data_IF_835006881067
#
_entry.id   IF_835006881067
#
_cell.length_a   1.000
_cell.length_b   1.000
_cell.length_c   1.000
_cell.angle_alpha   90.00
_cell.angle_beta   90.00
_cell.angle_gamma   90.00
#
_symmetry.space_group_name_H-M   'P 1'
#
loop_
_entity.id
_entity.type
_entity.pdbx_description
1 polymer ?
#
# COMPACT_ATOMS: atom_id res chain seq x y z
N UNK A 1 42.00 53.25 -66.22
CA UNK A 1 41.98 51.93 -66.45
C UNK A 1 41.90 51.07 -65.01
N UNK A 2 41.78 51.85 -63.97
CA UNK A 2 41.34 50.66 -62.66
C UNK A 2 39.74 50.41 -62.57
N UNK A 3 38.79 50.34 -63.48
CA UNK A 3 37.46 49.66 -63.56
C UNK A 3 37.45 48.14 -64.18
N UNK A 4 38.66 48.12 -64.61
CA UNK A 4 38.62 46.60 -65.52
C UNK A 4 39.57 45.45 -64.31
N UNK A 5 40.13 46.14 -63.65
CA UNK A 5 41.03 45.37 -62.63
C UNK A 5 39.75 45.28 -61.48
N UNK A 6 38.99 45.75 -60.87
CA UNK A 6 38.26 45.51 -60.00
C UNK A 6 36.88 44.36 -60.28
N UNK A 7 37.04 44.24 -62.08
CA UNK A 7 35.98 42.73 -62.15
C UNK A 7 36.70 42.07 -62.25
N UNK A 8 38.03 42.12 -62.53
CA UNK A 8 38.38 40.27 -62.56
C UNK A 8 38.71 39.75 -61.13
N UNK A 9 38.94 40.95 -60.45
CA UNK A 9 39.27 40.43 -58.48
C UNK A 9 37.80 39.87 -58.22
N UNK A 10 36.67 40.50 -58.95
CA UNK A 10 35.81 40.00 -57.96
C UNK A 10 34.77 38.68 -58.88
N UNK A 11 35.22 38.61 -59.77
CA UNK A 11 34.80 37.23 -60.41
C UNK A 11 35.25 35.85 -60.12
N UNK A 12 36.81 36.41 -59.47
CA UNK A 12 37.43 34.57 -59.11
C UNK A 12 37.57 34.72 -57.61
N UNK A 13 36.94 36.09 -57.07
CA UNK A 13 36.47 35.91 -55.35
C UNK A 13 35.06 34.92 -55.59
N UNK A 14 34.21 35.00 -56.27
CA UNK A 14 32.83 34.61 -56.31
C UNK A 14 33.02 32.65 -56.82
N UNK A 15 33.98 32.27 -57.52
CA UNK A 15 34.12 30.79 -57.96
C UNK A 15 35.13 30.35 -56.43
N UNK A 16 35.91 30.88 -56.02
CA UNK A 16 36.48 30.38 -54.57
C UNK A 16 35.84 30.02 -53.46
N UNK A 17 34.44 31.33 -53.14
CA UNK A 17 33.51 31.11 -52.33
C UNK A 17 32.36 30.24 -52.83
N UNK A 18 32.01 29.84 -53.88
CA UNK A 18 31.20 28.52 -54.04
C UNK A 18 31.48 27.02 -54.03
N UNK A 19 33.57 27.00 -54.48
CA UNK A 19 34.15 26.00 -54.26
C UNK A 19 33.99 25.39 -52.69
N UNK A 20 34.41 26.55 -51.99
CA UNK A 20 34.28 26.05 -50.28
C UNK A 20 33.13 25.88 -50.04
N UNK A 21 32.28 26.26 -50.27
CA UNK A 21 30.78 25.92 -50.19
C UNK A 21 30.33 24.80 -50.24
N UNK A 22 30.84 23.94 -51.94
CA UNK A 22 30.72 22.90 -51.60
C UNK A 22 31.46 22.16 -51.04
N UNK A 23 32.67 22.34 -50.92
CA UNK A 23 33.35 21.24 -49.77
C UNK A 23 32.66 21.36 -48.44
N UNK A 24 32.36 22.49 -48.17
CA UNK A 24 31.62 22.35 -46.27
C UNK A 24 30.98 21.69 -46.91
N UNK A 25 29.50 21.66 -47.55
CA UNK A 25 28.33 21.07 -47.74
C UNK A 25 28.75 19.14 -48.09
N UNK A 26 29.91 18.92 -49.03
CA UNK A 26 30.24 17.83 -49.29
C UNK A 26 31.01 17.53 -47.88
N UNK A 27 31.51 17.57 -46.82
CA UNK A 27 32.65 17.48 -45.43
C UNK A 27 31.29 16.95 -44.46
N UNK A 28 30.05 18.32 -44.77
CA UNK A 28 28.96 17.80 -43.07
C UNK A 28 28.13 16.99 -44.22
N UNK A 29 28.14 16.09 -45.51
CA UNK A 29 27.34 15.46 -46.25
C UNK A 29 28.27 14.28 -45.19
N UNK A 30 29.27 14.07 -45.70
CA UNK A 30 30.24 12.80 -45.49
C UNK A 30 30.27 12.83 -43.74
N UNK A 31 29.83 13.85 -42.65
CA UNK A 31 29.87 13.38 -41.01
C UNK A 31 28.46 13.20 -40.93
N UNK A 32 27.67 13.26 -41.65
CA UNK A 32 26.04 12.80 -41.92
C UNK A 32 25.73 11.30 -41.89
N UNK A 33 26.52 10.76 -43.23
CA UNK A 33 26.50 9.85 -43.27
C UNK A 33 27.31 8.60 -42.73
N UNK A 34 28.55 9.40 -41.98
CA UNK A 34 28.96 8.65 -41.24
C UNK A 34 28.36 8.17 -39.48
N UNK A 35 27.62 9.47 -39.36
CA UNK A 35 26.64 9.51 -38.41
C UNK A 35 25.46 8.31 -38.54
N UNK A 36 24.92 8.49 -39.37
CA UNK A 36 24.46 7.30 -39.57
C UNK A 36 24.83 5.68 -39.90
N UNK A 37 25.44 5.85 -40.30
CA UNK A 37 26.29 4.54 -40.88
C UNK A 37 26.62 3.96 -38.75
N UNK A 38 27.76 4.79 -38.14
CA UNK A 38 27.76 4.64 -36.91
C UNK A 38 26.14 4.15 -35.25
N UNK A 39 25.72 5.26 -36.04
CA UNK A 39 23.82 4.82 -35.39
C UNK A 39 23.78 3.28 -36.01
N UNK A 40 23.83 3.19 -37.68
CA UNK A 40 23.38 1.65 -37.80
C UNK A 40 23.96 0.74 -37.25
N UNK A 41 25.51 0.81 -37.52
CA UNK A 41 26.43 -0.04 -36.63
C UNK A 41 26.25 -0.30 -35.03
N UNK A 42 25.90 0.82 -34.11
CA UNK A 42 25.62 0.77 -33.06
C UNK A 42 24.10 -0.08 -32.44
N UNK A 43 23.33 0.10 -33.39
CA UNK A 43 22.08 -0.90 -33.87
C UNK A 43 22.04 -2.27 -33.74
N UNK A 44 23.44 -2.93 -34.60
CA UNK A 44 23.29 -4.32 -35.60
C UNK A 44 23.79 -4.87 -33.69
N UNK A 45 24.92 -3.60 -32.83
CA UNK A 45 26.03 -4.47 -32.20
C UNK A 45 25.08 -4.05 -31.01
N UNK A 46 24.09 -3.55 -30.77
CA UNK A 46 23.23 -3.01 -29.87
C UNK A 46 22.44 -4.47 -29.03
N UNK A 47 21.90 -4.87 -29.97
CA UNK A 47 21.00 -6.33 -30.24
C UNK A 47 21.90 -7.71 -29.08
N UNK A 48 22.94 -7.05 -29.25
CA UNK A 48 23.87 -8.51 -29.15
C UNK A 48 24.14 -8.18 -27.48
N UNK A 49 24.13 -7.20 -27.51
CA UNK A 49 24.59 -6.33 -26.02
C UNK A 49 23.37 -6.75 -25.35
N UNK A 50 22.00 -6.10 -25.42
CA UNK A 50 20.72 -6.01 -25.37
C UNK A 50 20.36 -7.93 -25.05
N UNK A 51 21.15 -8.72 -26.00
CA UNK A 51 20.82 -10.51 -25.71
C UNK A 51 21.43 -10.44 -24.69
N UNK A 52 22.75 -10.82 -24.69
CA UNK A 52 23.47 -10.31 -23.70
C UNK A 52 23.17 -10.66 -21.84
N UNK A 53 22.63 -9.26 -21.74
CA UNK A 53 22.16 -8.46 -20.90
C UNK A 53 20.38 -9.57 -20.42
N UNK A 54 19.67 -9.51 -20.95
CA UNK A 54 18.88 -10.48 -21.12
C UNK A 54 19.46 -11.80 -20.64
N UNK A 55 20.29 -12.54 -20.81
CA UNK A 55 20.56 -13.68 -20.75
C UNK A 55 21.41 -13.69 -19.09
N UNK A 56 21.57 -12.43 -18.62
CA UNK A 56 22.78 -12.18 -17.48
C UNK A 56 21.08 -11.82 -16.51
N UNK A 57 20.35 -11.17 -17.06
CA UNK A 57 19.04 -11.00 -16.14
C UNK A 57 18.17 -12.49 -15.78
N UNK A 58 18.22 -12.74 -16.81
CA UNK A 58 17.66 -14.00 -16.58
C UNK A 58 18.19 -15.15 -15.63
N UNK A 59 19.25 -15.26 -15.49
CA UNK A 59 20.27 -15.78 -14.37
C UNK A 59 20.59 -15.37 -13.11
N UNK A 60 20.14 -13.90 -13.38
CA UNK A 60 20.50 -13.12 -11.97
C UNK A 60 18.77 -13.55 -11.24
N UNK A 61 17.92 -13.97 -11.91
CA UNK A 61 16.65 -13.71 -11.63
C UNK A 61 16.97 -15.34 -11.37
N UNK A 62 17.00 -16.36 -11.83
CA UNK A 62 16.78 -17.55 -11.26
C UNK A 62 17.94 -18.23 -10.16
N UNK A 63 18.99 -17.13 -10.29
CA UNK A 63 19.47 -17.26 -8.67
C UNK A 63 19.38 -16.43 -7.93
N UNK A 64 18.35 -15.62 -7.58
CA UNK A 64 17.59 -14.98 -6.91
C UNK A 64 16.36 -15.78 -6.33
N UNK A 65 15.83 -16.28 -7.24
CA UNK A 65 14.55 -16.93 -6.95
C UNK A 65 15.03 -18.36 -5.62
N UNK A 66 16.47 -18.87 -6.66
CA UNK A 66 16.31 -19.81 -5.99
C UNK A 66 17.20 -19.36 -4.39
N UNK A 67 17.88 -18.57 -4.11
CA UNK A 67 18.52 -17.53 -3.02
C UNK A 67 17.12 -17.68 -2.06
N UNK A 68 16.10 -17.32 -2.52
CA UNK A 68 14.56 -16.43 -2.10
C UNK A 68 13.49 -17.81 -1.63
N UNK A 69 13.63 -18.86 -2.13
CA UNK A 69 13.28 -20.04 -1.97
C UNK A 69 13.85 -21.12 -0.91
N UNK A 70 15.57 -21.32 -1.28
CA UNK A 70 16.33 -21.70 0.41
C UNK A 70 16.20 -20.71 1.46
N UNK A 71 15.94 -19.68 1.63
CA UNK A 71 15.89 -18.62 2.35
C UNK A 71 14.74 -18.77 2.69
N UNK A 72 13.79 -18.50 2.11
CA UNK A 72 12.06 -19.09 2.90
C UNK A 72 12.09 -20.00 3.07
N UNK A 73 12.60 -21.44 3.02
CA UNK A 73 12.68 -22.56 3.25
C UNK A 73 13.26 -22.63 4.55
N UNK A 74 14.65 -22.20 4.91
CA UNK A 74 15.03 -22.03 5.64
C UNK A 74 14.38 -21.42 6.96
N UNK A 75 14.11 -20.34 6.65
CA UNK A 75 13.13 -19.07 7.28
C UNK A 75 12.22 -20.01 7.91
N UNK A 76 11.12 -21.04 7.39
CA UNK A 76 10.52 -21.54 7.34
C UNK A 76 10.50 -22.66 8.46
N UNK A 77 11.85 -23.86 8.08
CA UNK A 77 12.22 -24.78 9.11
C UNK A 77 12.68 -24.13 10.88
N UNK A 78 13.46 -22.53 10.55
CA UNK A 78 13.77 -22.11 11.85
C UNK A 78 12.16 -21.40 12.96
N UNK A 79 10.84 -21.01 11.82
CA UNK A 79 9.87 -20.98 12.64
C UNK A 79 9.69 -22.01 12.90
N UNK A 80 9.08 -23.23 12.84
CA UNK A 80 8.96 -24.86 12.76
C UNK A 80 9.48 -25.22 14.10
N UNK A 81 10.48 -24.86 13.94
CA UNK A 81 11.53 -25.44 15.50
C UNK A 81 11.42 -24.51 16.79
N UNK A 82 11.66 -23.06 16.18
CA UNK A 82 10.91 -21.99 17.17
C UNK A 82 9.38 -22.60 18.28
N UNK A 83 8.23 -22.37 16.88
CA UNK A 83 7.33 -23.10 16.95
C UNK A 83 6.95 -24.33 18.33
N UNK A 84 7.64 -25.15 17.90
CA UNK A 84 7.96 -26.23 18.68
C UNK A 84 8.66 -26.14 19.81
N UNK A 85 9.83 -25.05 20.10
CA UNK A 85 10.35 -24.71 21.49
C UNK A 85 9.15 -24.07 22.35
N UNK A 86 8.21 -23.40 21.80
CA UNK A 86 7.13 -22.00 22.31
C UNK A 86 5.82 -22.98 22.70
N UNK A 87 5.83 -24.04 21.75
CA UNK A 87 5.00 -25.58 22.54
C UNK A 87 5.13 -26.13 23.60
N UNK A 88 6.45 -26.02 23.70
CA UNK A 88 7.60 -27.24 24.73
C UNK A 88 7.51 -26.09 26.13
N UNK A 89 7.90 -24.80 25.50
CA UNK A 89 7.65 -24.08 27.34
C UNK A 89 5.90 -23.62 27.74
N UNK A 90 5.37 -24.50 28.58
CA UNK A 90 4.41 -24.16 29.22
C UNK A 90 3.26 -22.96 28.61
N UNK A 91 1.88 -22.91 28.26
CA UNK A 91 1.59 -21.61 27.66
C UNK A 91 1.61 -20.39 28.45
N UNK A 92 2.19 -19.91 29.48
CA UNK A 92 2.03 -18.81 30.21
C UNK A 92 3.22 -17.92 29.89
N UNK A 93 4.27 -18.17 28.99
CA UNK A 93 4.78 -17.37 27.98
C UNK A 93 4.31 -17.01 26.86
N UNK A 94 3.35 -17.55 25.98
CA UNK A 94 2.99 -17.41 25.01
C UNK A 94 1.51 -15.89 25.19
N UNK A 95 0.96 -16.35 26.37
CA UNK A 95 -0.04 -15.62 26.58
C UNK A 95 0.58 -14.05 26.75
N UNK A 96 1.54 -13.93 27.42
CA UNK A 96 2.69 -12.68 27.13
C UNK A 96 2.64 -12.15 25.99
N UNK A 97 3.46 -12.78 24.89
CA UNK A 97 3.53 -12.67 23.53
C UNK A 97 2.30 -12.25 23.00
N UNK A 98 1.33 -12.82 23.40
CA UNK A 98 0.25 -12.66 22.53
C UNK A 98 -0.69 -10.85 23.08
N UNK A 99 -0.20 -10.61 23.91
CA UNK A 99 -0.99 -9.20 24.79
C UNK A 99 0.20 -8.45 23.82
N UNK A 100 1.72 -8.53 23.86
CA UNK A 100 2.58 -7.59 23.00
C UNK A 100 2.68 -7.03 21.35
N UNK A 101 1.92 -9.15 21.04
CA UNK A 101 1.24 -8.90 19.50
C UNK A 101 0.53 -8.20 19.68
N UNK A 102 -0.87 -7.89 20.27
CA UNK A 102 -1.50 -7.36 19.88
C UNK A 102 -1.19 -6.01 20.31
N UNK A 103 -0.33 -5.63 21.32
CA UNK A 103 -0.91 -4.10 21.53
C UNK A 103 0.45 -3.67 20.06
N UNK A 104 1.51 -4.56 19.56
CA UNK A 104 2.16 -3.73 18.29
C UNK A 104 1.57 -4.23 17.13
N UNK A 105 -0.37 -5.29 17.05
CA UNK A 105 -0.87 -4.91 15.77
C UNK A 105 -1.37 -4.00 16.10
N UNK A 106 -1.81 -3.37 16.94
CA UNK A 106 -2.96 -2.43 17.54
C UNK A 106 -2.04 -1.19 17.06
N UNK A 107 -0.74 -0.67 17.40
CA UNK A 107 0.03 0.30 17.15
C UNK A 107 0.47 0.33 15.78
N UNK A 108 0.50 -0.97 15.07
CA UNK A 108 0.31 -0.64 13.57
C UNK A 108 -0.68 -0.50 12.68
N UNK A 109 -1.76 -0.49 13.57
CA UNK A 109 -2.91 -0.29 12.40
C UNK A 109 -3.36 1.19 13.09
N UNK A 110 -2.92 2.32 14.17
CA UNK A 110 -3.01 3.13 14.92
C UNK A 110 -2.55 4.13 14.11
N UNK A 111 -1.06 3.94 13.28
CA UNK A 111 -0.62 4.29 12.64
C UNK A 111 -0.62 4.41 10.80
N UNK A 112 -1.64 3.32 10.47
CA UNK A 112 -2.50 3.66 9.43
C UNK A 112 -3.80 3.74 9.31
N UNK A 113 -3.87 4.50 10.48
CA UNK A 113 -5.10 5.68 10.62
C UNK A 113 -6.44 4.64 10.94
N UNK A 114 -6.61 3.48 11.06
CA UNK A 114 -7.55 2.52 11.73
C UNK A 114 -7.74 2.58 13.16
N UNK A 115 -8.87 3.92 13.30
CA UNK A 115 -9.38 4.39 14.77
C UNK A 115 -10.23 2.50 15.50
N UNK A 116 -9.43 2.74 16.67
CA UNK A 116 -10.34 1.39 17.25
C UNK A 116 -11.19 1.25 18.09
N UNK A 117 -11.72 0.10 18.58
CA UNK A 117 -13.03 0.51 19.27
C UNK A 117 -13.19 1.33 20.45
N UNK A 118 -11.89 1.26 21.01
CA UNK A 118 -11.66 1.97 22.43
C UNK A 118 -11.46 3.55 22.24
N UNK A 119 -11.33 4.18 21.02
CA UNK A 119 -11.26 5.66 20.19
C UNK A 119 -13.02 6.06 20.26
N UNK A 120 -13.13 4.95 19.59
CA UNK A 120 -14.74 5.64 19.64
C UNK A 120 -15.43 5.29 20.96
N UNK A 121 -15.00 4.59 21.91
CA UNK A 121 -15.73 4.72 22.94
C UNK A 121 -15.54 5.85 24.06
N UNK A 122 -14.29 6.29 23.99
CA UNK A 122 -13.57 7.67 24.41
C UNK A 122 -14.19 8.60 23.08
N UNK A 123 -14.32 9.19 22.36
CA UNK A 123 -14.72 10.05 21.75
C UNK A 123 -16.71 10.38 21.90
N UNK A 124 -17.48 8.86 21.93
CA UNK A 124 -18.31 9.02 22.88
C UNK A 124 -18.89 9.40 23.86
N UNK A 125 -17.89 9.26 25.46
CA UNK A 125 -17.71 9.82 25.99
C UNK A 125 -17.91 11.22 25.94
N UNK A 126 -16.53 11.87 25.57
CA UNK A 126 -16.06 13.04 25.25
C UNK A 126 -17.52 14.18 24.67
N UNK A 127 -18.54 12.86 23.83
CA UNK A 127 -19.50 13.51 23.41
C UNK A 127 -20.59 13.71 24.00
N UNK A 128 -20.82 12.84 25.32
CA UNK A 128 -21.56 12.35 26.26
C UNK A 128 -21.83 14.27 26.87
N UNK A 129 -20.38 14.16 27.81
CA UNK A 129 -19.97 15.28 28.34
C UNK A 129 -20.11 16.44 27.88
N UNK A 130 -19.83 16.71 26.52
CA UNK A 130 -19.95 17.84 26.07
C UNK A 130 -21.34 18.54 25.80
N UNK A 131 -22.37 17.24 25.27
CA UNK A 131 -23.98 17.20 25.20
C UNK A 131 -24.21 17.78 26.59
N UNK A 132 -23.61 17.30 27.59
CA UNK A 132 -24.13 17.91 29.21
C UNK A 132 -23.76 19.44 29.22
N UNK A 133 -23.22 19.34 29.03
CA UNK A 133 -22.11 20.93 29.23
C UNK A 133 -23.03 22.08 27.96
N UNK A 134 -23.29 21.52 27.02
CA UNK A 134 -24.17 22.48 26.29
C UNK A 134 -25.51 22.27 27.07
N UNK A 135 -26.06 21.52 27.32
CA UNK A 135 -27.77 21.35 27.75
C UNK A 135 -27.34 22.33 29.37
N UNK A 136 -26.34 21.87 29.55
CA UNK A 136 -26.39 23.01 31.12
C UNK A 136 -26.01 24.54 30.95
N UNK A 137 -25.49 24.76 29.75
CA UNK A 137 -25.23 26.43 29.30
C UNK A 137 -26.67 26.62 28.72
N UNK A 138 -27.25 26.22 27.71
CA UNK A 138 -28.64 26.47 27.19
C UNK A 138 -29.84 26.74 28.21
N UNK A 139 -30.04 25.63 29.50
CA UNK A 139 -30.59 25.94 30.13
C UNK A 139 -30.34 27.63 31.05
N UNK A 140 -29.07 27.60 31.30
CA UNK A 140 -29.09 28.95 32.28
C UNK A 140 -28.80 30.31 31.65
N UNK A 141 -29.01 29.82 30.10
CA UNK A 141 -29.23 31.10 29.27
C UNK A 141 -31.12 31.20 28.99
N UNK A 142 -31.42 30.53 29.36
CA UNK A 142 -32.84 30.51 28.97
C UNK A 142 -33.52 29.93 28.15
N UNK A 143 -32.63 29.58 27.09
CA UNK A 143 -33.02 29.22 25.69
C UNK A 143 -34.02 27.82 25.69
N UNK A 144 -35.26 28.03 25.77
CA UNK A 144 -36.05 27.22 25.66
C UNK A 144 -35.53 26.26 24.04
N UNK A 145 -35.31 25.40 23.91
CA UNK A 145 -35.19 24.46 22.52
C UNK A 145 -36.91 23.96 22.96
N UNK A 146 -38.06 24.29 21.72
CA UNK A 146 -39.06 23.47 21.18
C UNK A 146 -38.54 22.08 21.14
N UNK A 147 -38.57 21.28 21.56
CA UNK A 147 -38.88 19.77 21.71
C UNK A 147 -38.00 19.57 20.12
N UNK A 148 -36.85 18.61 20.78
CA UNK A 148 -36.29 17.86 19.54
C UNK A 148 -36.81 16.40 20.29
N UNK A 149 -38.59 15.65 19.87
CA UNK A 149 -38.76 14.27 19.98
C UNK A 149 -37.96 13.81 20.03
N UNK A 150 -37.83 12.78 21.30
CA UNK A 150 -36.93 11.65 21.17
C UNK A 150 -37.22 10.16 19.89
N UNK A 151 -36.64 10.49 19.02
CA UNK A 151 -36.60 9.39 17.75
C UNK A 151 -35.48 8.55 18.81
N UNK A 152 -35.62 7.38 19.17
CA UNK A 152 -34.66 6.25 19.12
C UNK A 152 -34.94 5.29 20.13
N UNK A 153 -36.40 5.15 20.42
CA UNK A 153 -36.96 3.79 20.89
C UNK A 153 -37.99 3.24 20.37
N UNK A 154 -38.22 2.99 18.82
CA UNK A 154 -38.84 2.27 18.45
C UNK A 154 -38.35 0.57 18.89
N UNK A 155 -38.21 0.06 20.15
CA UNK A 155 -37.77 -1.17 20.68
C UNK A 155 -39.24 -2.32 20.51
N UNK A 156 -39.15 -2.99 19.66
CA UNK A 156 -40.17 -4.17 19.50
C UNK A 156 -40.45 -4.17 20.82
N UNK A 157 -41.73 -4.95 21.13
CA UNK A 157 -42.46 -5.69 22.02
C UNK A 157 -43.62 -5.42 22.39
N UNK A 158 -45.07 -5.40 22.18
CA UNK A 158 -46.09 -5.86 22.11
C UNK A 158 -46.03 -7.63 23.05
N UNK A 159 -45.80 -7.66 23.93
CA UNK A 159 -46.67 -8.87 24.22
C UNK A 159 -47.16 -8.83 25.27
N UNK A 160 -48.54 -9.06 25.46
CA UNK A 160 -49.44 -9.05 26.45
C UNK A 160 -49.04 -10.04 27.35
N UNK A 161 -48.99 -9.49 28.65
CA UNK A 161 -49.17 -10.63 30.18
C UNK A 161 -50.22 -11.57 30.25
N UNK A 162 -49.72 -12.82 30.51
CA UNK A 162 -50.84 -13.53 31.60
C UNK A 162 -50.11 -13.67 32.88
N UNK A 163 -50.92 -13.99 33.88
CA UNK A 163 -50.75 -13.54 35.11
C UNK A 163 -50.63 -14.71 35.66
N UNK A 164 -50.15 -14.97 37.02
CA UNK A 164 -49.89 -16.33 37.78
C UNK A 164 -50.33 -17.41 37.77
N UNK A 165 -49.92 -18.62 37.47
CA UNK A 165 -50.51 -19.70 38.19
C UNK A 165 -49.20 -20.40 38.92
N UNK A 166 -49.17 -20.75 40.26
CA UNK A 166 -48.25 -21.17 40.85
C UNK A 166 -48.80 -23.09 40.69
N UNK A 167 -47.42 -23.26 40.73
CA UNK A 167 -46.92 -24.69 40.81
C UNK A 167 -46.38 -25.25 42.05
N UNK A 168 -47.24 -26.27 43.03
CA UNK A 168 -47.09 -26.67 44.16
C UNK A 168 -45.86 -27.62 43.95
N UNK A 169 -44.95 -27.99 45.33
CA UNK A 169 -43.69 -29.09 45.03
C UNK A 169 -44.82 -30.73 45.30
N UNK A 170 -44.16 -31.38 45.09
CA UNK A 170 -43.84 -32.65 45.27
C UNK A 170 -43.57 -34.06 44.20
N UNK A 171 -42.72 -35.01 45.11
CA UNK A 171 -41.60 -35.81 44.61
C UNK A 171 -41.90 -37.48 44.12
N UNK A 172 -41.42 -37.69 43.05
CA UNK A 172 -40.52 -39.00 43.46
C UNK A 172 -40.94 -40.30 42.06
N UNK A 173 -39.43 -40.63 41.75
CA UNK A 173 -38.94 -41.92 40.99
C UNK A 173 -40.03 -43.02 40.96
N UNK A 174 -39.54 -43.83 39.42
CA UNK A 174 -38.47 -44.55 39.28
C UNK A 174 -38.15 -45.03 37.99
N UNK A 175 -36.58 -45.65 37.65
CA UNK A 175 -35.62 -46.73 37.23
C UNK A 175 -35.91 -46.34 35.84
N UNK A 176 -34.56 -46.88 34.98
CA UNK A 176 -34.30 -48.31 34.16
C UNK A 176 -34.62 -48.01 33.15
N UNK A 177 -33.88 -47.78 32.00
CA UNK A 177 -32.88 -49.28 31.35
C UNK A 177 -31.99 -48.15 30.43
N UNK A 178 -30.31 -48.36 30.23
CA UNK A 178 -30.42 -49.41 29.56
C UNK A 178 -30.67 -49.22 27.84
N UNK A 179 -29.79 -49.31 26.78
CA UNK A 179 -28.46 -49.84 26.71
C UNK A 179 -27.73 -49.45 25.12
N UNK A 180 -26.62 -49.50 25.51
CA UNK A 180 -25.36 -50.20 23.79
C UNK A 180 -25.99 -49.38 22.98
#
# INVERSE_FOLDING_TARGET
MLKKARAGLETGKGEDERSMSKAILKSSHQIWLAGLGAFAKAQQEGMKVFDTLVKQGETLESKTRQVAATTADAAREAAKAKARDMQAMAGGTWDKLEQVFEARVARALGHLGVYTSADVAKLTERVNELSEAVNALLKAQGVVRKGAETQGAEGARRTAKPRKRTARKAPATPRSVDTK
#
